data_IF_141007246264
#
_entry.id   IF_141007246264
#
_cell.length_a   1.000
_cell.length_b   1.000
_cell.length_c   1.000
_cell.angle_alpha   90.00
_cell.angle_beta   90.00
_cell.angle_gamma   90.00
#
_symmetry.space_group_name_H-M   'P 1'
#
loop_
_entity.id
_entity.type
_entity.pdbx_description
1 polymer ?
#
# COMPACT_ATOMS: atom_id res chain seq x y z
N UNK A 1 3.38 5.98 5.85
CA UNK A 1 5.10 6.21 6.09
C UNK A 1 4.96 7.54 4.69
N UNK A 2 5.40 8.66 4.77
CA UNK A 2 5.39 9.39 3.83
C UNK A 2 6.94 9.00 3.08
N UNK A 3 6.40 9.32 1.50
CA UNK A 3 7.47 9.53 0.44
C UNK A 3 7.60 10.25 -0.09
N UNK A 4 8.94 11.31 -0.35
CA UNK A 4 9.17 11.95 -1.58
C UNK A 4 9.24 11.58 -2.85
N UNK A 5 8.93 12.16 -3.62
CA UNK A 5 8.72 12.06 -5.16
C UNK A 5 10.41 11.47 -5.55
N UNK A 6 10.76 10.60 -5.96
CA UNK A 6 12.19 10.15 -6.61
C UNK A 6 12.54 9.42 -5.44
N UNK A 7 12.05 8.69 -3.98
CA UNK A 7 12.72 8.19 -3.34
C UNK A 7 12.00 6.58 -3.24
N UNK A 8 12.54 5.79 -2.41
CA UNK A 8 12.04 4.69 -2.56
C UNK A 8 12.53 3.98 -0.45
N UNK A 9 11.44 3.46 0.28
CA UNK A 9 11.77 2.49 1.49
C UNK A 9 11.16 1.95 1.02
N UNK A 10 12.64 0.83 1.65
CA UNK A 10 12.49 -0.64 1.96
C UNK A 10 11.58 -0.95 3.52
N UNK A 11 10.79 -1.55 3.93
CA UNK A 11 10.63 -2.22 5.08
C UNK A 11 10.03 -3.39 5.36
N UNK A 12 11.00 -3.80 6.59
CA UNK A 12 10.92 -5.35 6.68
C UNK A 12 9.87 -5.15 8.11
N UNK A 13 9.23 -6.17 8.13
CA UNK A 13 8.01 -6.49 9.31
C UNK A 13 8.17 -7.64 9.98
N UNK A 14 8.47 -7.59 11.08
CA UNK A 14 9.04 -8.98 11.64
C UNK A 14 8.53 -8.45 13.06
N UNK A 15 7.75 -9.90 13.57
CA UNK A 15 6.85 -10.15 15.28
C UNK A 15 8.08 -10.52 15.98
N UNK A 16 7.47 -10.42 16.94
CA UNK A 16 8.34 -11.25 18.01
C UNK A 16 7.60 -11.06 19.47
N UNK A 17 8.19 -11.49 20.36
CA UNK A 17 7.30 -12.09 21.99
C UNK A 17 7.53 -10.70 22.46
N UNK A 18 7.15 -10.21 23.67
CA UNK A 18 7.65 -9.19 24.37
C UNK A 18 9.22 -9.41 25.04
N UNK A 19 9.72 -10.75 24.78
CA UNK A 19 11.01 -10.89 24.94
C UNK A 19 11.94 -10.87 24.17
N UNK A 20 11.58 -10.06 22.63
CA UNK A 20 12.29 -10.11 21.76
C UNK A 20 12.87 -11.45 20.45
N UNK A 21 11.59 -12.12 20.94
CA UNK A 21 11.80 -13.43 20.07
C UNK A 21 11.24 -13.18 19.02
N UNK A 22 11.77 -13.97 17.69
CA UNK A 22 11.04 -13.71 16.49
C UNK A 22 9.81 -14.79 17.07
N UNK A 23 8.44 -14.21 16.16
CA UNK A 23 7.10 -15.40 16.15
C UNK A 23 6.79 -15.50 14.65
N UNK A 24 6.38 -16.90 14.43
CA UNK A 24 5.54 -16.69 13.28
C UNK A 24 4.32 -16.54 13.76
N UNK A 25 3.70 -15.42 13.03
CA UNK A 25 2.01 -15.16 12.63
C UNK A 25 1.64 -15.86 11.71
N UNK A 26 0.74 -16.54 11.70
CA UNK A 26 -0.24 -17.62 10.79
C UNK A 26 -0.74 -16.88 9.90
N UNK A 27 -1.77 -15.41 10.08
CA UNK A 27 -2.49 -14.69 9.04
C UNK A 27 -2.30 -13.68 9.44
N UNK A 28 -1.26 -12.75 8.82
CA UNK A 28 -1.31 -11.01 8.95
C UNK A 28 -1.65 -10.57 7.89
N UNK A 29 -2.24 -9.20 7.66
CA UNK A 29 -2.84 -8.48 6.66
C UNK A 29 -2.35 -7.08 7.00
N UNK A 30 -1.30 -6.49 5.97
CA UNK A 30 -0.49 -5.07 6.08
C UNK A 30 -1.45 -4.15 4.96
N UNK A 31 -2.42 -3.52 5.18
CA UNK A 31 -3.21 -2.33 4.80
C UNK A 31 -1.88 -1.14 4.25
N UNK A 32 -1.93 -0.86 3.16
CA UNK A 32 -1.76 0.14 2.49
C UNK A 32 -2.49 1.05 1.84
N UNK A 33 -2.92 2.45 2.47
CA UNK A 33 -3.77 3.15 1.91
C UNK A 33 -2.61 4.78 1.15
N UNK A 34 -3.73 5.55 0.91
CA UNK A 34 -3.10 6.91 0.28
C UNK A 34 -2.33 6.82 -0.87
N UNK A 35 -2.55 6.08 -1.90
CA UNK A 35 -1.47 5.76 -3.10
C UNK A 35 -1.93 6.78 -4.29
N UNK A 36 -1.60 7.60 -3.95
CA UNK A 36 -2.09 8.55 -4.80
C UNK A 36 -0.87 9.42 -5.64
N UNK A 37 -1.56 10.13 -7.08
CA UNK A 37 -0.34 11.32 -7.57
C UNK A 37 -0.31 12.77 -7.06
N UNK A 38 0.68 13.31 -7.39
CA UNK A 38 0.86 14.59 -6.72
C UNK A 38 -0.20 14.96 -7.86
N UNK A 39 -0.28 16.26 -7.14
CA UNK A 39 -1.61 17.22 -8.42
C UNK A 39 -0.98 18.00 -9.54
N UNK A 40 0.60 17.81 -9.25
CA UNK A 40 1.52 18.15 -10.92
C UNK A 40 1.39 16.60 -11.68
N UNK A 41 1.01 15.73 -11.54
CA UNK A 41 1.51 14.39 -12.11
C UNK A 41 2.76 14.30 -12.13
N UNK A 42 3.87 14.62 -11.69
CA UNK A 42 5.41 14.44 -11.69
C UNK A 42 5.71 13.24 -11.15
N UNK A 43 5.15 12.71 -9.96
CA UNK A 43 5.03 11.43 -8.92
C UNK A 43 3.77 10.69 -8.73
N UNK A 44 4.33 9.74 -8.59
CA UNK A 44 3.20 8.32 -8.64
C UNK A 44 3.25 7.71 -6.89
N UNK A 45 2.89 7.79 -6.14
CA UNK A 45 3.02 6.50 -5.36
C UNK A 45 2.74 5.43 -5.61
N UNK A 46 3.35 4.17 -5.20
CA UNK A 46 3.35 2.52 -5.26
C UNK A 46 3.91 2.24 -3.93
N UNK A 47 3.53 0.71 -4.24
CA UNK A 47 3.84 -0.35 -3.23
C UNK A 47 4.65 -1.35 -4.10
N UNK A 48 5.64 -2.08 -4.30
CA UNK A 48 5.85 -3.29 -4.33
C UNK A 48 5.98 -4.47 -3.18
N UNK A 49 5.73 -5.74 -2.96
CA UNK A 49 5.25 -6.83 -2.38
C UNK A 49 6.01 -7.75 -2.69
N UNK A 50 6.48 -8.34 -1.78
CA UNK A 50 7.25 -9.74 -1.27
C UNK A 50 7.15 -10.64 -0.17
N UNK A 51 6.35 -11.82 -0.47
CA UNK A 51 5.98 -12.96 1.15
C UNK A 51 4.57 -12.73 1.12
N UNK A 52 3.82 -11.82 0.74
CA UNK A 52 2.22 -12.16 0.59
C UNK A 52 1.63 -13.07 -0.54
N UNK A 53 0.23 -13.94 0.27
CA UNK A 53 0.07 -15.09 -0.62
C UNK A 53 -1.08 -14.73 -0.97
N UNK A 54 -1.40 -13.53 -0.88
CA UNK A 54 -2.95 -12.83 -1.84
C UNK A 54 -2.80 -11.24 -1.62
N UNK A 55 -3.73 -10.51 -2.10
CA UNK A 55 -3.84 -8.93 -2.20
C UNK A 55 -5.09 -9.02 -2.30
N UNK A 56 -5.78 -7.91 -1.95
CA UNK A 56 -7.10 -7.09 -1.96
C UNK A 56 -6.91 -6.03 -2.46
N UNK A 57 -7.93 -5.69 -3.72
CA UNK A 57 -8.16 -4.35 -4.31
C UNK A 57 -9.27 -4.10 -3.90
N UNK A 58 -10.06 -2.89 -4.40
CA UNK A 58 -11.63 -2.95 -4.90
C UNK A 58 -11.83 -3.20 -5.91
N UNK A 59 -13.00 -3.27 -6.43
CA UNK A 59 -13.14 -3.41 -7.88
C UNK A 59 -13.52 -2.23 -8.40
N UNK A 60 -13.59 -0.98 -7.61
CA UNK A 60 -13.71 -0.07 -8.43
C UNK A 60 -12.27 0.70 -8.62
N UNK A 61 -10.87 0.27 -8.05
CA UNK A 61 -9.94 0.84 -7.64
C UNK A 61 -8.78 1.76 -8.83
N UNK A 62 -8.10 2.47 -8.33
CA UNK A 62 -7.20 3.58 -9.13
C UNK A 62 -6.27 2.90 -8.67
N UNK A 63 -5.49 1.55 -9.03
CA UNK A 63 -4.31 1.01 -8.54
C UNK A 63 -4.29 0.83 -9.84
N UNK A 64 -2.96 0.83 -10.64
CA UNK A 64 -2.33 -0.34 -11.41
C UNK A 64 -1.61 -1.52 -11.33
N UNK A 65 -1.68 -2.46 -11.75
CA UNK A 65 -1.16 -4.02 -10.86
C UNK A 65 -0.01 -4.47 -12.16
N UNK A 66 1.39 -4.46 -12.07
CA UNK A 66 2.04 -4.72 -12.36
C UNK A 66 2.94 -5.82 -12.07
N UNK A 67 3.26 -7.32 -12.62
CA UNK A 67 3.97 -8.06 -12.16
C UNK A 67 5.69 -8.20 -12.77
N UNK A 68 6.69 -7.87 -11.40
CA UNK A 68 7.92 -7.85 -12.15
C UNK A 68 8.77 -8.79 -12.32
N UNK A 69 9.99 -8.75 -13.12
CA UNK A 69 10.35 -9.52 -13.17
C UNK A 69 10.90 -10.76 -12.70
N UNK A 70 10.74 -10.23 -11.31
CA UNK A 70 11.25 -10.87 -9.71
C UNK A 70 10.35 -11.49 -9.02
N UNK A 71 8.74 -11.49 -9.68
CA UNK A 71 7.40 -11.90 -9.27
C UNK A 71 7.07 -11.34 -8.10
N UNK A 72 7.93 -10.32 -8.02
CA UNK A 72 6.77 -9.30 -6.70
C UNK A 72 5.43 -8.42 -7.99
N UNK A 73 4.87 -7.94 -7.15
CA UNK A 73 3.70 -7.28 -7.37
C UNK A 73 4.21 -6.20 -7.06
N UNK A 74 3.61 -5.42 -8.08
CA UNK A 74 3.55 -3.77 -7.94
C UNK A 74 2.94 -2.83 -8.13
N UNK A 75 1.84 -2.26 -7.44
CA UNK A 75 0.85 -1.42 -7.71
C UNK A 75 0.90 0.13 -7.16
N UNK A 76 0.30 1.06 -8.56
CA UNK A 76 0.57 2.62 -8.66
C UNK A 76 -0.94 2.79 -8.55
N UNK A 77 -0.61 4.34 -7.99
CA UNK A 77 -1.47 5.27 -8.30
C UNK A 77 -2.22 5.60 -9.38
N UNK A 78 -3.21 5.56 -9.89
CA UNK A 78 -3.57 5.94 -10.94
C UNK A 78 -4.59 7.24 -11.04
N UNK A 79 -4.25 7.96 -10.10
CA UNK A 79 -5.31 8.85 -9.93
C UNK A 79 -5.33 9.85 -9.11
N UNK A 80 -5.26 11.31 -8.81
CA UNK A 80 -4.44 12.29 -8.25
C UNK A 80 -4.99 12.37 -6.56
N UNK A 81 -3.94 12.99 -5.51
CA UNK A 81 -4.67 13.17 -4.63
C UNK A 81 -5.89 14.49 -4.53
N UNK A 82 -6.91 14.23 -3.24
CA UNK A 82 -8.49 14.72 -3.23
C UNK A 82 -7.72 15.43 -1.82
N UNK A 83 -9.12 16.32 -1.70
CA UNK A 83 -8.56 17.10 -0.66
C UNK A 83 -9.37 16.66 1.04
N UNK A 84 -10.05 15.72 1.02
CA UNK A 84 -10.32 14.73 2.00
C UNK A 84 -10.15 13.25 1.85
N UNK A 85 -9.63 12.67 0.72
CA UNK A 85 -9.25 11.43 0.64
C UNK A 85 -8.25 10.57 1.54
N UNK A 86 -7.09 11.20 2.34
CA UNK A 86 -6.76 10.33 3.42
C UNK A 86 -7.34 10.08 4.34
N UNK A 87 -7.24 8.54 4.72
CA UNK A 87 -8.09 7.79 6.21
C UNK A 87 -7.71 8.47 7.18
N UNK A 88 -8.93 8.98 7.80
CA UNK A 88 -8.91 9.56 9.17
C UNK A 88 -8.93 8.29 10.03
N UNK A 89 -9.60 6.99 9.62
CA UNK A 89 -9.76 6.11 10.21
C UNK A 89 -9.65 4.59 9.16
N UNK A 90 -8.60 3.70 9.71
CA UNK A 90 -8.36 2.86 8.92
C UNK A 90 -9.38 1.34 9.01
N UNK A 91 -10.44 1.69 9.63
CA UNK A 91 -11.17 0.36 10.04
C UNK A 91 -12.56 0.91 9.34
N UNK A 92 -12.42 2.20 8.92
CA UNK A 92 -13.85 2.49 8.01
C UNK A 92 -13.30 3.75 6.74
N UNK A 93 -13.30 2.77 6.04
CA UNK A 93 -13.03 3.72 4.71
C UNK A 93 -14.20 4.16 3.70
N UNK A 94 -14.13 5.39 3.39
CA UNK A 94 -15.30 5.64 1.87
C UNK A 94 -14.75 4.57 1.04
N UNK A 95 -15.68 4.89 -0.31
CA UNK A 95 -15.21 3.76 -1.38
C UNK A 95 -14.11 4.91 -2.26
N UNK A 96 -13.94 5.87 -2.08
CA UNK A 96 -13.05 6.58 -2.59
C UNK A 96 -11.07 6.35 -2.03
N UNK A 97 -11.30 6.42 -1.01
CA UNK A 97 -10.48 5.18 0.22
C UNK A 97 -10.12 3.96 -0.27
N UNK A 98 -10.97 3.15 -0.16
CA UNK A 98 -10.73 2.07 -0.63
C UNK A 98 -10.36 1.73 -1.71
N UNK A 99 -10.76 2.69 -3.03
CA UNK A 99 -10.09 2.60 -4.39
C UNK A 99 -8.38 3.24 -4.76
N UNK A 100 -7.95 3.35 -3.49
CA UNK A 100 -6.96 3.84 -3.27
C UNK A 100 -5.94 2.97 -2.05
N UNK A 101 -6.25 1.57 -2.25
CA UNK A 101 -6.12 0.84 -1.41
C UNK A 101 -5.44 -0.36 -1.56
N UNK A 102 -4.45 -1.07 -0.85
CA UNK A 102 -4.23 -2.44 -1.00
C UNK A 102 -3.95 -2.85 -0.01
N UNK A 103 -4.43 -4.22 0.04
CA UNK A 103 -4.17 -5.17 1.61
C UNK A 103 -3.42 -6.52 1.32
#
# INVERSE_FOLDING_TARGET
VGVSAGAQVDLELTFETPLGEPISVKDAVLHVFDLDQDASQTARTGVSTQGFSSFYVSSSNELQKTVMGNGQDWFVSTSHSGLDDAPRNFRYLNQQQLDKSVS
#
